data_IF_352041857112
#
_entry.id   IF_352041857112
#
_cell.length_a   1.000
_cell.length_b   1.000
_cell.length_c   1.000
_cell.angle_alpha   90.00
_cell.angle_beta   90.00
_cell.angle_gamma   90.00
#
_symmetry.space_group_name_H-M   'P 1'
#
loop_
_entity.id
_entity.type
_entity.pdbx_description
1 polymer ?
#
# COMPACT_ATOMS: atom_id res chain seq x y z
N UNK A 1 4.15 4.55 5.66
CA UNK A 1 3.14 3.66 6.28
C UNK A 1 3.49 1.75 5.00
N UNK A 2 2.67 0.76 5.05
CA UNK A 2 3.85 -0.24 4.55
C UNK A 2 2.16 -1.24 4.44
N UNK A 3 2.01 -1.67 3.72
CA UNK A 3 0.53 -2.52 3.27
C UNK A 3 1.93 -4.28 2.39
N UNK A 4 1.46 -5.17 3.56
CA UNK A 4 1.85 -6.44 2.28
C UNK A 4 0.97 -6.98 1.80
N UNK A 5 1.15 -7.52 1.00
CA UNK A 5 0.48 -8.70 0.11
C UNK A 5 1.02 -10.01 -0.41
N UNK A 6 0.61 -11.28 0.02
CA UNK A 6 1.19 -12.07 -0.08
C UNK A 6 0.76 -12.69 -1.41
N UNK A 7 0.20 -12.75 -2.02
CA UNK A 7 0.26 -12.90 -3.20
C UNK A 7 -1.28 -11.61 -4.33
N UNK A 8 -0.26 -10.66 -5.64
CA UNK A 8 -1.17 -10.16 -5.68
C UNK A 8 -1.66 -10.23 -7.31
N UNK A 9 -1.79 -12.06 -7.42
CA UNK A 9 -2.02 -11.99 -8.92
C UNK A 9 -3.60 -12.74 -8.87
N UNK A 10 -4.29 -11.59 -8.19
CA UNK A 10 -5.79 -11.43 -8.01
C UNK A 10 -6.17 -10.53 -8.34
N UNK A 11 -5.48 -9.26 -8.90
CA UNK A 11 -5.28 -7.76 -9.08
C UNK A 11 -4.74 -7.87 -10.55
N UNK A 12 -6.32 -7.74 -11.16
CA UNK A 12 -6.45 -7.56 -13.17
C UNK A 12 -5.55 -6.50 -12.95
N UNK A 13 -5.04 -6.34 -14.23
CA UNK A 13 -3.78 -5.55 -14.48
C UNK A 13 -2.84 -4.55 -13.83
N UNK A 14 -2.25 -5.92 -12.94
CA UNK A 14 -1.48 -4.88 -11.76
C UNK A 14 -0.57 -4.04 -12.69
N UNK A 15 0.03 -3.99 -13.37
CA UNK A 15 1.63 -3.65 -13.68
C UNK A 15 0.61 -2.17 -14.82
N UNK A 16 -0.38 -2.34 -15.31
CA UNK A 16 -0.57 -1.31 -16.04
C UNK A 16 -1.12 -0.24 -14.83
N UNK A 17 -1.96 -0.89 -13.80
CA UNK A 17 -2.73 0.08 -13.04
C UNK A 17 -1.78 0.84 -11.80
N UNK A 18 -0.86 0.56 -11.74
CA UNK A 18 0.15 0.28 -10.49
C UNK A 18 1.42 0.78 -11.77
N UNK A 19 0.99 1.12 -12.85
CA UNK A 19 2.72 2.00 -13.78
C UNK A 19 2.90 3.38 -12.89
N UNK A 20 4.26 3.68 -13.16
CA UNK A 20 4.77 5.34 -12.68
C UNK A 20 3.96 6.02 -13.13
N UNK A 21 3.49 7.45 -12.62
CA UNK A 21 2.62 7.91 -12.37
C UNK A 21 1.47 8.44 -12.85
N UNK A 22 1.00 6.70 -12.39
CA UNK A 22 -0.30 6.40 -12.67
C UNK A 22 -1.32 7.00 -11.09
N UNK A 23 -2.68 7.14 -11.26
CA UNK A 23 -3.38 7.78 -10.07
C UNK A 23 -4.12 6.24 -9.87
N UNK A 24 -4.42 5.67 -8.99
CA UNK A 24 -5.22 4.48 -8.26
C UNK A 24 -5.51 4.92 -7.07
N UNK A 25 -7.12 4.75 -6.91
CA UNK A 25 -8.08 4.80 -5.74
C UNK A 25 -8.54 3.48 -5.54
N UNK A 26 -8.30 3.25 -4.13
CA UNK A 26 -8.22 2.08 -3.55
C UNK A 26 -10.11 2.58 -3.41
N UNK A 27 -10.62 1.44 -3.46
CA UNK A 27 -12.58 1.71 -3.05
C UNK A 27 -12.48 0.83 -1.51
N UNK A 28 -11.96 0.35 -1.29
CA UNK A 28 -12.84 -0.61 0.14
C UNK A 28 -11.32 0.49 1.46
N UNK A 29 -12.00 0.07 3.12
CA UNK A 29 -11.69 0.20 3.48
C UNK A 29 -9.65 -0.67 3.56
N UNK A 30 -8.49 0.05 3.94
CA UNK A 30 -7.54 -0.66 3.79
C UNK A 30 -6.79 -0.36 5.04
N UNK A 31 -6.26 -1.82 5.09
CA UNK A 31 -5.35 -1.65 6.60
C UNK A 31 -3.77 -1.64 5.96
N UNK A 32 -3.11 -0.96 6.97
CA UNK A 32 -1.72 -0.40 6.51
C UNK A 32 -1.33 -0.37 7.99
N UNK A 33 0.16 -0.59 7.87
CA UNK A 33 0.73 -0.43 9.49
C UNK A 33 2.21 0.48 9.40
N UNK A 34 2.66 1.14 10.31
CA UNK A 34 3.64 1.54 10.26
C UNK A 34 5.30 0.87 10.50
N UNK A 35 4.75 -0.51 10.61
CA UNK A 35 5.73 -1.27 11.12
C UNK A 35 6.55 -2.37 9.95
N UNK A 36 7.65 -1.92 9.33
CA UNK A 36 7.72 -2.99 8.19
C UNK A 36 7.98 -4.11 7.85
N UNK A 37 8.66 -4.17 9.39
CA UNK A 37 8.73 -5.68 9.26
C UNK A 37 7.60 -7.16 9.39
N UNK A 38 6.49 -6.03 10.03
CA UNK A 38 4.98 -6.91 10.17
C UNK A 38 4.12 -6.89 8.38
N UNK A 39 4.32 -6.02 7.79
CA UNK A 39 4.26 -5.74 6.43
C UNK A 39 5.00 -7.23 5.73
N UNK A 40 6.12 -6.82 5.98
CA UNK A 40 7.05 -7.86 4.94
C UNK A 40 7.54 -9.22 5.38
N UNK A 41 6.51 -9.64 7.00
CA UNK A 41 6.47 -10.70 7.18
C UNK A 41 4.97 -11.65 6.29
N UNK A 42 3.96 -10.58 6.16
CA UNK A 42 2.67 -10.53 6.19
C UNK A 42 2.82 -11.09 4.21
N UNK A 43 3.69 -10.24 3.65
CA UNK A 43 4.42 -10.29 2.25
C UNK A 43 4.21 -11.40 1.72
N UNK A 44 5.79 -12.17 2.77
CA UNK A 44 6.26 -13.13 2.71
C UNK A 44 5.68 -14.48 2.96
N UNK A 45 4.62 -14.72 3.65
CA UNK A 45 4.07 -15.73 3.33
C UNK A 45 3.13 -16.51 2.70
N UNK A 46 3.41 -15.67 1.39
CA UNK A 46 2.68 -16.01 0.16
C UNK A 46 4.11 -17.49 -0.53
N UNK A 47 3.29 -18.36 -1.22
CA UNK A 47 4.32 -19.31 -1.30
C UNK A 47 5.02 -19.44 -2.70
N UNK A 48 4.83 -18.51 -3.57
CA UNK A 48 5.72 -17.81 -4.64
C UNK A 48 6.20 -16.72 -4.80
N UNK A 49 7.57 -16.35 -4.63
CA UNK A 49 8.45 -15.01 -3.83
C UNK A 49 7.78 -13.70 -5.21
N UNK A 50 7.40 -14.65 -6.50
CA UNK A 50 6.96 -13.63 -7.42
C UNK A 50 6.28 -12.43 -7.49
N UNK A 51 4.86 -13.59 -6.90
CA UNK A 51 4.03 -12.27 -6.68
C UNK A 51 3.67 -11.88 -5.40
N UNK A 52 4.53 -11.87 -4.30
CA UNK A 52 4.72 -11.03 -3.10
C UNK A 52 4.65 -9.65 -3.34
N UNK A 53 4.10 -8.35 -3.26
CA UNK A 53 4.09 -7.08 -3.06
C UNK A 53 4.66 -6.55 -1.54
N UNK A 54 5.04 -5.36 -1.36
CA UNK A 54 5.10 -4.49 -0.48
C UNK A 54 4.58 -3.50 -1.23
N UNK A 55 3.45 -2.41 -0.70
CA UNK A 55 3.28 -1.05 -0.54
C UNK A 55 4.01 -0.32 0.47
N UNK A 56 4.72 0.25 -0.47
CA UNK A 56 5.52 1.72 0.36
C UNK A 56 4.87 3.15 0.46
N UNK A 57 4.18 3.46 1.47
CA UNK A 57 2.92 4.33 0.95
C UNK A 57 3.33 5.83 1.58
N UNK A 58 3.61 6.79 1.05
CA UNK A 58 4.02 8.23 1.83
C UNK A 58 2.62 9.05 1.88
N UNK A 59 2.15 9.54 3.17
CA UNK A 59 1.31 10.20 3.62
C UNK A 59 1.30 11.28 3.74
N UNK A 60 0.36 12.33 3.51
CA UNK A 60 0.32 13.34 3.42
C UNK A 60 -0.60 13.65 5.02
N UNK A 61 0.08 14.32 5.67
CA UNK A 61 -0.51 14.95 7.18
C UNK A 61 -1.45 15.15 6.80
N UNK A 62 -1.94 16.09 6.26
CA UNK A 62 -3.39 16.84 6.11
C UNK A 62 -4.06 16.20 5.58
N UNK A 63 -4.35 15.00 4.92
CA UNK A 63 -5.10 14.24 4.57
C UNK A 63 -5.29 12.89 5.74
N UNK A 64 -4.88 12.60 7.01
CA UNK A 64 -4.27 11.24 7.21
C UNK A 64 -5.73 11.51 8.68
N UNK A 65 -5.67 12.82 8.65
CA UNK A 65 -7.07 13.31 10.52
C UNK A 65 -8.01 12.47 9.10
N UNK A 66 -8.20 12.86 7.99
CA UNK A 66 -9.81 12.93 7.74
C UNK A 66 -9.78 11.26 6.66
N UNK A 67 -8.91 10.79 6.63
CA UNK A 67 -8.49 9.28 5.99
C UNK A 67 -8.09 7.94 6.18
N UNK A 68 -7.59 8.86 7.83
CA UNK A 68 -7.28 7.30 8.47
C UNK A 68 -8.00 7.53 10.14
N UNK A 69 -8.35 6.04 10.32
CA UNK A 69 -9.04 5.65 11.33
C UNK A 69 -8.39 4.65 12.03
N UNK A 70 -7.81 4.68 13.71
CA UNK A 70 -6.81 4.02 14.06
C UNK A 70 -7.61 2.54 14.57
N UNK A 71 -7.18 1.78 13.89
CA UNK A 71 -7.16 0.22 14.06
C UNK A 71 -7.36 -0.21 15.56
N UNK A 72 -7.74 -0.73 16.22
CA UNK A 72 -8.04 -0.82 17.34
C UNK A 72 -6.38 -1.43 18.24
N UNK A 73 -6.50 -2.20 18.66
CA UNK A 73 -5.09 -2.39 19.69
C UNK A 73 -3.56 -2.06 19.01
N UNK A 74 -3.33 -2.01 18.07
CA UNK A 74 -2.07 -1.96 17.69
C UNK A 74 -1.68 -0.74 17.22
N UNK A 75 -1.08 0.42 18.10
CA UNK A 75 -0.64 1.77 17.64
C UNK A 75 -0.01 2.11 15.88
N UNK A 76 0.50 1.01 15.62
CA UNK A 76 1.20 1.07 14.39
C UNK A 76 -0.22 0.71 13.36
N UNK A 77 -0.91 0.54 13.52
CA UNK A 77 -2.03 0.20 12.59
C UNK A 77 -2.60 0.84 12.22
N UNK A 78 -3.16 1.66 10.68
CA UNK A 78 -4.48 2.35 10.80
C UNK A 78 -4.84 1.97 9.51
N UNK A 79 -6.52 2.19 9.44
CA UNK A 79 -6.91 1.56 8.29
C UNK A 79 -7.21 3.07 7.28
N UNK A 80 -7.11 2.93 5.96
CA UNK A 80 -7.26 3.78 4.99
C UNK A 80 -8.92 3.90 4.75
N UNK A 81 -9.57 4.98 4.95
CA UNK A 81 -10.91 5.22 4.28
C UNK A 81 -11.24 4.51 2.93
N UNK A 82 -12.25 4.30 2.31
CA UNK A 82 -12.31 3.80 1.22
C UNK A 82 -12.48 5.23 0.50
N UNK A 83 -12.03 5.44 -1.26
CA UNK A 83 -12.10 6.53 -1.85
C UNK A 83 -10.79 7.28 -1.87
N UNK A 84 -9.74 7.26 -1.03
CA UNK A 84 -8.33 7.01 -1.02
C UNK A 84 -7.46 7.11 -2.20
N UNK A 85 -7.07 7.68 -3.01
CA UNK A 85 -6.83 7.92 -4.06
C UNK A 85 -4.46 8.31 -3.73
N UNK A 86 -3.85 7.62 -4.75
CA UNK A 86 -2.54 7.82 -4.64
C UNK A 86 -1.56 7.67 -5.80
N UNK A 87 -0.62 8.31 -6.10
CA UNK A 87 -0.09 8.16 -7.07
C UNK A 87 0.98 7.30 -6.99
N UNK A 88 1.69 6.51 -8.58
CA UNK A 88 2.61 5.40 -8.36
C UNK A 88 3.67 6.12 -8.40
N UNK A 89 4.39 6.45 -7.60
CA UNK A 89 5.87 7.22 -7.64
C UNK A 89 6.58 6.06 -7.86
N UNK A 90 6.73 4.97 -7.51
CA UNK A 90 7.56 3.88 -8.49
C UNK A 90 6.59 2.44 -9.15
N UNK A 91 7.10 1.86 -9.83
CA UNK A 91 6.55 1.09 -10.58
C UNK A 91 7.21 -0.01 -9.82
N UNK A 92 6.79 -1.41 -9.86
CA UNK A 92 7.04 -2.45 -9.55
C UNK A 92 8.07 -2.73 -9.41
N UNK A 93 9.16 -2.73 -8.22
CA UNK A 93 10.69 -3.59 -8.62
C UNK A 93 10.96 -4.60 -7.30
N UNK A 94 11.76 -5.47 -8.29
CA UNK A 94 12.24 -6.49 -7.18
C UNK A 94 13.11 -6.01 -6.20
N UNK A 95 12.60 -6.80 -4.97
CA UNK A 95 13.54 -6.02 -3.58
C UNK A 95 14.46 -7.03 -3.13
N UNK A 96 15.77 -6.89 -3.52
CA UNK A 96 16.27 -8.32 -2.90
C UNK A 96 16.68 -8.38 -1.42
N UNK A 97 17.37 -7.03 -0.71
CA UNK A 97 16.92 -7.45 0.70
C UNK A 97 15.76 -7.94 1.57
N UNK A 98 14.68 -6.96 0.74
CA UNK A 98 13.14 -7.98 1.51
C UNK A 98 12.68 -9.33 1.00
N UNK A 99 13.17 -9.40 -0.14
CA UNK A 99 12.34 -10.96 -0.84
C UNK A 99 10.76 -11.03 -1.73
N UNK A 100 10.69 -9.36 -1.52
CA UNK A 100 9.38 -9.24 -2.17
C UNK A 100 9.35 -8.08 -3.28
N UNK A 101 8.32 -8.11 -4.15
CA UNK A 101 8.35 -6.52 -5.40
C UNK A 101 7.72 -5.39 -4.41
N UNK A 102 8.48 -4.47 -4.57
CA UNK A 102 8.10 -3.29 -3.88
C UNK A 102 7.47 -2.41 -5.14
N UNK A 103 6.23 -1.77 -4.55
CA UNK A 103 5.75 -0.10 -5.15
C UNK A 103 5.98 0.59 -4.08
N UNK A 104 5.47 1.97 -4.49
CA UNK A 104 5.98 2.98 -3.39
C UNK A 104 4.88 4.49 -4.21
N UNK A 105 4.01 4.32 -3.32
CA UNK A 105 2.75 5.41 -3.38
C UNK A 105 2.74 6.72 -2.78
N UNK A 106 2.34 7.56 -3.38
CA UNK A 106 2.09 8.99 -2.38
C UNK A 106 0.06 8.97 -2.41
N UNK A 107 0.07 9.59 -1.37
CA UNK A 107 -1.09 9.87 -1.64
C UNK A 107 -1.65 11.35 -1.75
N UNK A 108 -2.64 11.17 -2.54
CA UNK A 108 -3.48 12.81 -3.25
C UNK A 108 -3.79 13.53 -2.58
N UNK A 109 -3.49 15.00 -2.47
CA UNK A 109 -4.51 15.61 -2.11
C UNK A 109 -5.36 15.74 -2.28
N UNK A 110 -6.81 15.27 -2.04
CA UNK A 110 -8.07 15.55 -2.33
C UNK A 110 -8.79 16.47 -1.65
N UNK A 111 -8.70 17.80 -2.45
CA UNK A 111 -10.13 18.96 -2.12
C UNK A 111 -11.21 18.17 -2.08
N UNK A 112 -11.67 18.87 -0.59
CA UNK A 112 -13.65 18.56 -0.82
C UNK A 112 -13.95 19.92 -0.52
N UNK A 113 -15.03 20.29 -1.02
CA UNK A 113 -15.87 20.97 -0.86
C UNK A 113 -16.84 20.66 -0.53
#
# INVERSE_FOLDING_TARGET
MYRGIPDFSAMPNFEEVYAQGREVTWPSFSSVTANIEESRRLACSGADPSLRLLFVIRVKKSARDIHYISAFASDSEVLIAPGTKFRVVSSMEWSEPEGVNRVELEEVDTKFF
#
